data_IF_031913982313
#
_entry.id   IF_031913982313
#
_cell.length_a   1.000
_cell.length_b   1.000
_cell.length_c   1.000
_cell.angle_alpha   90.00
_cell.angle_beta   90.00
_cell.angle_gamma   90.00
#
_symmetry.space_group_name_H-M   'P 1'
#
loop_
_entity.id
_entity.type
_entity.pdbx_description
1 polymer ?
#
# COMPACT_ATOMS: atom_id res chain seq x y z
N UNK A 1 30.52 -7.80 -6.24
CA UNK A 1 30.50 -7.14 -7.18
C UNK A 1 29.48 -7.06 -8.40
N UNK A 2 29.56 -6.71 -9.45
CA UNK A 2 28.70 -6.75 -10.80
C UNK A 2 28.75 -7.98 -11.56
N UNK A 3 27.84 -7.73 -12.72
CA UNK A 3 27.30 -8.43 -13.48
C UNK A 3 27.27 -8.70 -14.81
N UNK A 4 27.52 -9.05 -15.38
CA UNK A 4 27.70 -8.96 -17.25
C UNK A 4 26.41 -9.81 -17.32
N UNK A 5 24.98 -9.46 -18.27
CA UNK A 5 24.15 -10.87 -18.73
C UNK A 5 24.45 -11.19 -20.16
N UNK A 6 24.92 -10.04 -20.49
CA UNK A 6 25.08 -10.83 -22.59
C UNK A 6 26.27 -11.62 -22.35
N UNK A 7 27.36 -11.65 -21.86
CA UNK A 7 28.55 -12.64 -21.63
C UNK A 7 28.79 -13.33 -20.80
N UNK A 8 27.93 -13.58 -19.65
CA UNK A 8 27.44 -13.89 -18.64
C UNK A 8 28.92 -14.47 -17.95
N UNK A 9 29.38 -13.32 -17.27
CA UNK A 9 30.46 -13.29 -16.90
C UNK A 9 30.76 -11.71 -16.22
N UNK A 10 31.98 -11.40 -15.43
CA UNK A 10 32.16 -10.20 -14.58
C UNK A 10 33.03 -9.15 -15.43
N UNK A 11 32.81 -9.66 -16.94
CA UNK A 11 33.98 -8.39 -17.65
C UNK A 11 32.34 -7.64 -17.89
N UNK A 12 32.63 -6.06 -16.84
CA UNK A 12 31.31 -4.69 -16.82
C UNK A 12 32.39 -3.75 -17.64
N UNK A 13 33.52 -4.20 -18.98
CA UNK A 13 33.51 -3.20 -19.41
C UNK A 13 32.82 -2.20 -20.42
N UNK A 14 32.82 -1.23 -20.49
CA UNK A 14 31.43 -0.33 -20.96
C UNK A 14 32.37 0.25 -22.40
N UNK A 15 31.46 -0.27 -23.36
CA UNK A 15 32.01 0.04 -24.96
C UNK A 15 30.73 0.71 -25.28
N UNK A 16 30.27 1.63 -25.04
CA UNK A 16 29.13 2.80 -25.15
C UNK A 16 29.70 3.96 -24.50
N UNK A 17 30.48 4.29 -23.72
CA UNK A 17 30.45 5.32 -22.49
C UNK A 17 29.17 5.33 -22.08
N UNK A 18 28.14 4.85 -21.94
CA UNK A 18 27.01 5.15 -21.37
C UNK A 18 26.84 4.66 -20.19
N UNK A 19 27.24 3.56 -19.56
CA UNK A 19 26.71 3.07 -18.03
C UNK A 19 28.03 3.58 -17.54
N UNK A 20 29.04 3.97 -17.68
CA UNK A 20 29.95 4.43 -17.30
C UNK A 20 29.93 6.19 -16.57
N UNK A 21 29.00 6.83 -17.32
CA UNK A 21 28.49 7.88 -17.58
C UNK A 21 27.04 7.88 -16.67
N UNK A 22 26.53 7.36 -16.97
CA UNK A 22 25.27 6.63 -15.89
C UNK A 22 25.48 6.36 -14.27
N UNK A 23 26.44 5.81 -14.01
CA UNK A 23 26.93 5.77 -12.61
C UNK A 23 27.32 6.83 -12.26
N UNK A 24 28.38 7.31 -13.16
CA UNK A 24 29.38 8.46 -12.99
C UNK A 24 27.98 9.78 -12.55
N UNK A 25 26.92 10.15 -13.05
CA UNK A 25 26.02 10.83 -12.64
C UNK A 25 25.28 10.36 -11.38
N UNK A 26 25.43 9.36 -10.93
CA UNK A 26 24.60 8.52 -9.50
C UNK A 26 25.82 9.13 -8.69
N UNK A 27 26.83 8.90 -8.69
CA UNK A 27 27.86 8.81 -7.50
C UNK A 27 29.38 9.18 -7.98
N UNK A 28 29.30 10.14 -8.95
CA UNK A 28 31.27 10.10 -9.17
C UNK A 28 31.31 11.15 -8.15
N UNK A 29 33.11 10.41 -7.44
CA UNK A 29 33.11 11.30 -6.37
C UNK A 29 33.90 13.12 -6.45
N UNK A 30 32.99 13.41 -5.58
CA UNK A 30 33.06 14.69 -5.05
C UNK A 30 34.30 15.12 -4.54
N UNK A 31 34.59 16.48 -4.18
CA UNK A 31 35.56 17.28 -3.37
C UNK A 31 37.30 16.57 -3.79
N UNK A 32 37.28 15.91 -4.90
CA UNK A 32 38.69 15.87 -5.49
C UNK A 32 39.62 16.36 -6.67
N UNK A 33 38.73 17.60 -7.38
CA UNK A 33 39.17 18.52 -7.96
C UNK A 33 38.90 18.11 -9.20
N UNK A 34 38.22 17.33 -9.93
CA UNK A 34 38.21 16.38 -11.02
C UNK A 34 36.92 16.50 -11.06
N UNK A 35 36.76 16.75 -12.72
CA UNK A 35 35.44 17.22 -13.48
C UNK A 35 34.03 17.76 -12.52
N UNK A 36 33.17 16.77 -12.04
CA UNK A 36 31.87 16.99 -11.06
C UNK A 36 31.69 15.79 -10.28
N UNK A 37 30.95 16.20 -9.20
CA UNK A 37 30.49 15.86 -8.37
C UNK A 37 28.78 14.97 -8.97
N UNK A 38 28.67 13.60 -8.65
CA UNK A 38 27.71 12.48 -8.76
C UNK A 38 26.49 13.05 -7.44
N UNK A 39 25.25 13.18 -7.85
CA UNK A 39 24.25 13.68 -6.83
C UNK A 39 24.33 13.24 -5.13
N UNK A 40 24.67 11.52 -5.67
CA UNK A 40 24.92 11.42 -3.79
C UNK A 40 26.52 10.55 -4.16
N UNK A 41 28.12 11.05 -4.06
CA UNK A 41 29.04 10.89 -4.35
C UNK A 41 29.78 9.57 -3.22
N UNK A 42 28.88 9.64 -2.64
CA UNK A 42 29.47 8.55 -1.35
C UNK A 42 28.65 6.73 -1.63
N UNK A 43 27.69 7.17 -2.61
CA UNK A 43 27.08 5.80 -2.88
C UNK A 43 27.77 4.92 -3.56
N UNK A 44 27.12 3.25 -3.35
CA UNK A 44 27.67 2.18 -3.90
C UNK A 44 26.94 2.16 -5.26
N UNK A 45 27.57 1.81 -6.10
CA UNK A 45 27.15 1.72 -7.32
C UNK A 45 27.23 -0.05 -7.51
N UNK A 46 25.85 -0.80 -7.64
CA UNK A 46 26.23 -2.44 -8.66
C UNK A 46 26.08 -2.40 -10.22
N UNK A 47 27.25 -2.15 -10.44
CA UNK A 47 26.80 -1.96 -12.30
C UNK A 47 26.51 -3.58 -12.41
N UNK A 48 25.14 -3.38 -13.42
CA UNK A 48 24.39 -4.46 -14.02
C UNK A 48 24.54 -4.41 -15.80
N UNK A 49 25.54 -5.39 -16.30
CA UNK A 49 25.72 -5.21 -17.94
C UNK A 49 24.39 -5.80 -18.77
N UNK A 50 23.57 -4.63 -19.38
CA UNK A 50 22.89 -5.49 -20.00
C UNK A 50 22.85 -5.33 -21.53
N UNK A 51 23.72 -4.22 -21.84
CA UNK A 51 23.42 -3.71 -23.14
C UNK A 51 25.29 -3.62 -23.30
N UNK A 52 25.45 -3.57 -24.44
CA UNK A 52 26.96 -3.03 -25.18
C UNK A 52 26.78 -2.66 -26.26
N UNK A 53 27.80 -1.44 -26.87
CA UNK A 53 28.33 -1.25 -28.07
C UNK A 53 28.98 -2.20 -29.24
N UNK A 54 28.89 -2.21 -30.57
CA UNK A 54 29.29 -2.66 -31.47
C UNK A 54 30.45 -1.89 -31.79
N UNK A 55 31.18 -2.20 -33.11
CA UNK A 55 32.32 -1.48 -33.20
C UNK A 55 31.87 -0.25 -34.03
N UNK A 56 30.52 0.07 -34.10
CA UNK A 56 29.78 1.04 -35.13
C UNK A 56 28.93 1.99 -34.14
N UNK A 57 29.64 2.04 -33.34
CA UNK A 57 28.63 2.61 -31.99
C UNK A 57 26.83 2.31 -31.19
N UNK A 58 26.46 0.46 -32.48
CA UNK A 58 25.14 0.64 -32.43
C UNK A 58 25.17 -0.55 -31.03
N UNK A 59 23.97 0.36 -29.95
CA UNK A 59 24.04 -0.51 -29.18
C UNK A 59 22.95 -1.82 -29.48
N UNK A 60 24.13 -2.87 -29.15
CA UNK A 60 23.37 -4.50 -28.96
C UNK A 60 23.55 -5.32 -27.75
N UNK A 61 23.08 -6.10 -27.67
CA UNK A 61 22.33 -6.85 -26.40
C UNK A 61 21.09 -6.77 -26.04
N UNK A 62 19.92 -7.66 -26.33
CA UNK A 62 18.83 -7.30 -25.66
C UNK A 62 18.68 -8.35 -24.50
N UNK A 63 18.57 -8.31 -23.66
CA UNK A 63 18.38 -9.57 -22.30
C UNK A 63 16.97 -9.51 -22.50
N UNK A 64 16.70 -11.20 -22.24
CA UNK A 64 15.45 -11.19 -22.68
C UNK A 64 14.54 -11.11 -21.14
N UNK A 65 13.84 -12.02 -20.89
CA UNK A 65 12.87 -11.94 -20.00
C UNK A 65 14.14 -12.14 -18.25
N UNK A 66 14.52 -13.94 -18.93
CA UNK A 66 15.32 -14.41 -17.62
C UNK A 66 16.21 -13.91 -17.13
N UNK A 67 16.97 -13.13 -17.97
CA UNK A 67 18.21 -11.92 -18.00
C UNK A 67 18.17 -11.06 -16.99
N UNK A 68 16.60 -10.59 -17.37
CA UNK A 68 16.41 -9.73 -15.99
C UNK A 68 15.84 -9.66 -14.91
N UNK A 69 14.72 -11.09 -15.07
CA UNK A 69 14.49 -11.37 -13.94
C UNK A 69 15.83 -11.86 -12.87
N UNK A 70 17.01 -12.62 -13.39
CA UNK A 70 18.14 -12.96 -12.84
C UNK A 70 18.87 -11.57 -12.25
N UNK A 71 18.70 -10.30 -13.13
CA UNK A 71 19.37 -9.75 -12.52
C UNK A 71 18.77 -8.72 -11.48
N UNK A 72 16.88 -8.43 -11.63
CA UNK A 72 16.48 -7.74 -10.37
C UNK A 72 16.46 -8.42 -9.30
N UNK A 73 16.87 -9.96 -8.95
CA UNK A 73 17.23 -11.10 -8.23
C UNK A 73 18.32 -10.85 -7.60
N UNK A 74 19.39 -10.48 -8.49
CA UNK A 74 20.79 -10.43 -7.91
C UNK A 74 21.07 -9.55 -7.40
N UNK A 75 20.11 -7.77 -8.32
CA UNK A 75 20.80 -6.65 -7.24
C UNK A 75 20.38 -6.72 -5.95
N UNK A 76 18.57 -7.76 -5.62
CA UNK A 76 18.37 -7.29 -4.30
C UNK A 76 18.77 -8.36 -3.74
N UNK A 77 19.13 -9.35 -3.56
CA UNK A 77 20.26 -10.34 -3.11
C UNK A 77 20.97 -9.76 -2.09
N UNK A 78 21.61 -8.36 -2.89
CA UNK A 78 22.82 -7.91 -2.25
C UNK A 78 22.53 -6.32 -2.36
N UNK A 79 21.49 -6.28 -1.74
CA UNK A 79 20.74 -5.59 -1.27
C UNK A 79 20.37 -4.10 -1.32
N UNK A 80 20.58 -3.83 -2.71
CA UNK A 80 20.00 -2.78 -4.20
C UNK A 80 18.28 -2.95 -3.71
N UNK A 81 17.94 -1.46 -3.10
CA UNK A 81 16.60 -1.11 -3.16
C UNK A 81 16.07 -0.29 -4.14
N UNK A 82 17.03 0.68 -4.71
CA UNK A 82 16.36 1.40 -5.93
C UNK A 82 17.70 0.86 -6.91
N UNK A 83 16.83 0.72 -8.38
CA UNK A 83 17.66 0.25 -9.17
C UNK A 83 17.09 1.48 -10.69
N UNK A 84 18.38 1.93 -11.31
CA UNK A 84 18.25 2.87 -12.27
C UNK A 84 18.35 1.91 -13.62
N UNK A 85 17.07 1.75 -14.30
CA UNK A 85 16.83 1.39 -15.97
C UNK A 85 16.98 2.12 -16.94
N UNK A 86 17.86 3.21 -17.23
CA UNK A 86 18.65 4.03 -17.90
C UNK A 86 18.17 3.79 -19.56
N UNK A 87 17.30 2.76 -19.80
CA UNK A 87 16.80 2.47 -21.24
C UNK A 87 15.27 2.23 -21.18
N UNK A 88 15.13 2.27 -22.56
CA UNK A 88 13.38 2.51 -23.08
C UNK A 88 13.30 1.52 -24.09
N UNK A 89 12.26 0.87 -24.46
CA UNK A 89 11.59 -0.07 -25.73
C UNK A 89 11.73 1.23 -26.78
N UNK A 90 12.08 0.57 -27.64
CA UNK A 90 12.38 1.57 -29.17
C UNK A 90 11.34 1.42 -30.31
N UNK A 91 10.29 0.44 -29.59
CA UNK A 91 9.19 0.18 -30.21
C UNK A 91 7.67 0.39 -29.69
N UNK A 92 6.90 1.00 -29.78
CA UNK A 92 5.66 0.62 -29.33
C UNK A 92 5.11 0.02 -28.98
N UNK A 93 4.47 -0.32 -27.44
CA UNK A 93 3.95 -1.64 -27.60
C UNK A 93 4.43 -2.97 -27.35
N UNK A 94 5.73 -2.76 -26.38
CA UNK A 94 6.77 -4.31 -26.38
C UNK A 94 6.41 -4.46 -25.03
N UNK A 95 4.93 -4.66 -24.78
CA UNK A 95 4.50 -4.82 -23.25
C UNK A 95 5.40 -6.26 -23.02
N UNK A 96 5.61 -6.91 -21.69
CA UNK A 96 5.91 -7.98 -21.49
C UNK A 96 5.25 -8.01 -19.70
N UNK A 97 4.49 -8.86 -19.83
CA UNK A 97 3.79 -9.58 -18.80
C UNK A 97 4.80 -9.88 -18.13
N UNK A 98 5.59 -10.93 -18.64
CA UNK A 98 6.54 -11.10 -17.35
C UNK A 98 7.45 -10.57 -16.74
N UNK A 99 7.99 -9.51 -17.41
CA UNK A 99 8.71 -8.56 -16.92
C UNK A 99 7.85 -7.20 -15.91
N UNK A 100 6.74 -7.31 -15.80
CA UNK A 100 5.60 -6.81 -15.21
C UNK A 100 5.42 -7.36 -13.62
N UNK A 101 5.54 -8.98 -14.15
CA UNK A 101 5.29 -9.50 -12.97
C UNK A 101 6.74 -9.69 -12.18
N UNK A 102 8.03 -9.76 -12.51
CA UNK A 102 9.14 -9.37 -11.93
C UNK A 102 9.00 -8.03 -11.06
N UNK A 103 8.47 -6.93 -11.63
CA UNK A 103 8.82 -5.61 -11.09
C UNK A 103 7.73 -5.86 -9.47
N UNK A 104 6.11 -6.12 -10.23
CA UNK A 104 5.24 -6.30 -9.15
C UNK A 104 5.66 -7.23 -8.20
N UNK A 105 6.46 -7.87 -8.23
CA UNK A 105 7.27 -9.03 -7.07
C UNK A 105 7.76 -8.05 -5.78
N UNK A 106 8.74 -7.16 -6.07
CA UNK A 106 9.53 -6.59 -5.80
C UNK A 106 8.98 -4.89 -5.47
N UNK A 107 8.34 -4.63 -4.38
CA UNK A 107 7.23 -3.63 -3.93
C UNK A 107 8.71 -2.38 -3.14
N UNK A 108 9.26 -3.37 -2.31
CA UNK A 108 10.26 -2.91 -1.35
C UNK A 108 11.12 -2.03 -2.69
N UNK A 109 11.45 -2.24 -3.60
CA UNK A 109 12.13 -1.82 -4.64
C UNK A 109 11.77 -0.32 -5.38
N UNK A 110 12.41 1.06 -5.48
CA UNK A 110 12.61 1.57 -6.12
C UNK A 110 13.14 1.48 -8.05
N UNK A 111 12.66 1.55 -9.00
CA UNK A 111 12.37 1.18 -10.67
C UNK A 111 12.16 2.79 -10.75
N UNK A 112 13.45 3.14 -10.96
CA UNK A 112 13.70 4.64 -11.44
C UNK A 112 14.16 3.95 -13.53
N UNK A 113 13.23 5.08 -13.77
CA UNK A 113 13.24 4.61 -15.39
C UNK A 113 13.41 6.14 -16.13
N UNK A 114 13.74 6.00 -17.17
CA UNK A 114 14.02 6.80 -18.41
C UNK A 114 12.53 6.61 -19.01
N UNK A 115 11.93 7.93 -19.53
CA UNK A 115 11.06 8.06 -20.38
C UNK A 115 10.97 7.90 -21.97
N UNK A 116 12.39 7.57 -21.94
CA UNK A 116 12.72 7.59 -23.84
C UNK A 116 12.70 8.81 -24.36
N UNK A 117 13.90 8.46 -25.51
CA UNK A 117 13.75 9.44 -26.55
C UNK A 117 13.91 9.60 -27.83
N UNK A 118 12.56 9.94 -28.47
CA UNK A 118 11.83 10.05 -29.28
C UNK A 118 11.31 8.54 -30.02
N UNK A 119 10.96 9.00 -30.91
CA UNK A 119 10.66 7.23 -31.84
C UNK A 119 11.23 7.27 -33.30
N UNK A 120 12.04 6.23 -33.31
CA UNK A 120 13.41 5.99 -34.49
C UNK A 120 12.04 5.37 -35.64
N UNK A 121 11.46 5.05 -35.35
CA UNK A 121 10.22 4.33 -36.63
C UNK A 121 8.69 4.75 -36.90
N UNK A 122 8.27 5.86 -36.04
CA UNK A 122 7.64 7.18 -36.80
C UNK A 122 8.27 7.76 -37.96
N UNK A 123 7.79 7.13 -38.99
CA UNK A 123 8.17 8.14 -40.01
C UNK A 123 8.21 9.56 -40.05
N UNK A 124 9.08 10.14 -40.16
CA UNK A 124 8.78 11.69 -39.64
C UNK A 124 9.87 12.10 -38.15
N UNK A 125 9.05 11.48 -37.26
CA UNK A 125 9.31 11.46 -35.56
C UNK A 125 11.10 11.37 -35.50
N UNK A 126 11.42 10.53 -36.00
CA UNK A 126 13.11 9.74 -35.79
C UNK A 126 13.96 10.44 -34.88
N UNK A 127 13.51 11.65 -34.19
CA UNK A 127 14.02 12.58 -33.67
C UNK A 127 12.96 13.23 -32.59
N UNK A 128 12.07 12.98 -32.27
CA UNK A 128 10.94 13.77 -31.26
C UNK A 128 10.17 13.28 -30.49
N UNK A 129 9.92 14.05 -29.36
CA UNK A 129 9.58 13.45 -28.51
C UNK A 129 7.82 13.05 -28.58
N UNK A 130 7.97 11.53 -27.95
CA UNK A 130 6.21 10.83 -28.03
C UNK A 130 5.79 11.25 -26.76
N UNK A 131 4.18 11.22 -26.72
CA UNK A 131 3.23 10.96 -25.78
C UNK A 131 3.23 9.76 -25.41
N UNK A 132 3.68 8.50 -24.02
CA UNK A 132 3.82 7.47 -23.87
C UNK A 132 2.94 7.37 -23.52
N UNK A 133 1.78 7.63 -22.78
CA UNK A 133 0.23 7.56 -22.13
C UNK A 133 -0.12 7.29 -23.77
N UNK A 134 -0.22 7.65 -24.92
CA UNK A 134 -0.75 6.75 -26.28
C UNK A 134 0.52 5.91 -26.99
N UNK A 135 1.69 6.32 -26.86
CA UNK A 135 2.45 4.92 -27.31
C UNK A 135 3.42 4.35 -26.57
N UNK A 136 2.99 3.72 -25.53
CA UNK A 136 3.34 3.24 -24.71
C UNK A 136 4.69 2.64 -24.95
N UNK A 137 6.18 2.98 -23.53
CA UNK A 137 7.08 3.03 -23.91
C UNK A 137 8.08 1.82 -22.67
N UNK A 138 8.08 1.01 -22.63
CA UNK A 138 8.61 -0.25 -21.07
C UNK A 138 9.89 0.04 -21.03
N UNK A 139 10.37 -0.13 -19.84
CA UNK A 139 9.15 0.11 -18.66
C UNK A 139 8.99 1.33 -18.20
N UNK A 140 8.97 2.27 -18.61
CA UNK A 140 8.39 3.76 -18.23
C UNK A 140 6.74 3.43 -17.82
N UNK A 141 6.10 2.71 -18.69
CA UNK A 141 4.77 3.05 -18.91
C UNK A 141 4.06 1.16 -18.53
N UNK A 142 5.16 0.92 -17.25
CA UNK A 142 4.32 -0.47 -16.66
C UNK A 142 3.77 0.30 -15.40
N UNK A 143 2.31 0.09 -15.61
CA UNK A 143 1.20 0.35 -14.35
C UNK A 143 1.83 -0.07 -12.41
N UNK A 144 2.87 0.39 -12.32
CA UNK A 144 3.45 0.11 -10.75
C UNK A 144 3.57 1.27 -9.60
N UNK A 145 3.28 1.44 -8.69
CA UNK A 145 3.28 2.54 -8.22
C UNK A 145 4.99 2.61 -8.05
N UNK A 146 5.93 2.03 -7.43
CA UNK A 146 6.99 1.47 -7.36
C UNK A 146 7.66 2.06 -9.08
N UNK A 147 7.33 2.12 -9.69
CA UNK A 147 8.06 2.75 -10.83
C UNK A 147 8.06 3.89 -10.84
N UNK A 148 8.97 4.94 -11.13
CA UNK A 148 9.81 6.33 -10.99
C UNK A 148 10.05 6.43 -12.50
N UNK A 149 9.50 6.93 -13.25
CA UNK A 149 9.71 7.92 -14.54
C UNK A 149 10.31 9.18 -14.86
N UNK A 150 11.11 9.21 -15.72
CA UNK A 150 11.85 10.40 -15.31
C UNK A 150 11.65 10.58 -17.01
N UNK A 151 11.51 12.34 -17.35
CA UNK A 151 11.62 12.89 -18.80
C UNK A 151 13.12 14.07 -18.57
N UNK A 152 13.30 14.55 -19.90
CA UNK A 152 14.41 15.37 -19.28
C UNK A 152 13.65 17.09 -19.17
N UNK A 153 15.22 17.71 -18.80
CA UNK A 153 14.84 19.72 -18.90
C UNK A 153 16.49 19.66 -19.41
N UNK A 154 16.37 20.71 -19.72
CA UNK A 154 17.14 21.71 -20.38
C UNK A 154 18.13 22.83 -18.85
N UNK A 155 18.76 23.17 -19.10
CA UNK A 155 19.77 23.96 -18.66
C UNK A 155 18.89 25.64 -18.13
N UNK A 156 17.32 25.92 -19.08
CA UNK A 156 16.77 26.81 -19.25
C UNK A 156 15.05 26.03 -18.84
N UNK A 157 15.28 25.25 -17.95
CA UNK A 157 14.28 24.60 -17.63
C UNK A 157 12.77 24.24 -18.91
N UNK A 158 13.48 24.40 -20.22
CA UNK A 158 12.50 24.18 -21.03
C UNK A 158 12.58 22.33 -21.35
N UNK A 159 11.51 21.73 -21.74
CA UNK A 159 11.67 20.37 -22.16
C UNK A 159 12.50 19.97 -23.88
N UNK A 160 13.35 19.33 -23.47
CA UNK A 160 14.18 18.98 -24.95
C UNK A 160 12.83 18.61 -25.93
N UNK A 161 13.37 18.82 -27.10
CA UNK A 161 12.47 18.08 -28.51
C UNK A 161 12.43 16.70 -28.18
N UNK A 162 13.79 15.87 -27.78
CA UNK A 162 13.47 14.41 -27.90
C UNK A 162 13.34 13.83 -26.58
N UNK A 163 12.67 14.94 -25.50
CA UNK A 163 12.46 13.81 -24.46
C UNK A 163 10.45 13.74 -24.35
N UNK A 164 10.57 12.32 -24.17
CA UNK A 164 9.47 11.61 -24.22
C UNK A 164 8.80 12.53 -23.28
N UNK A 165 7.20 12.28 -23.11
CA UNK A 165 6.50 13.41 -21.89
C UNK A 165 5.08 12.03 -21.60
N UNK A 166 3.89 12.09 -20.91
CA UNK A 166 2.95 11.10 -20.74
C UNK A 166 2.45 11.87 -18.98
N UNK A 167 1.75 12.34 -19.14
CA UNK A 167 1.19 12.59 -17.46
C UNK A 167 0.07 11.90 -17.07
N UNK A 168 0.10 10.53 -17.31
CA UNK A 168 -0.02 9.39 -16.43
C UNK A 168 1.01 8.42 -16.53
N UNK A 169 2.59 8.55 -17.52
CA UNK A 169 3.14 7.54 -17.26
C UNK A 169 4.62 8.02 -17.09
N UNK A 170 5.17 9.55 -16.75
CA UNK A 170 6.07 9.89 -16.27
C UNK A 170 5.72 11.12 -15.00
N UNK A 171 6.76 10.48 -14.16
CA UNK A 171 6.69 11.29 -12.85
C UNK A 171 7.25 12.72 -12.66
N UNK A 172 8.55 12.46 -13.34
CA UNK A 172 9.07 13.92 -12.91
C UNK A 172 10.01 14.27 -14.11
N UNK A 173 10.23 15.48 -14.05
CA UNK A 173 11.60 15.77 -14.68
C UNK A 173 12.96 16.00 -14.42
N UNK A 174 14.07 15.97 -14.79
CA UNK A 174 15.35 16.29 -14.32
C UNK A 174 16.29 16.74 -15.77
N UNK A 175 17.28 17.47 -15.07
CA UNK A 175 18.58 17.88 -16.15
C UNK A 175 18.33 16.31 -17.04
N UNK A 176 18.59 16.91 -18.48
CA UNK A 176 19.18 15.70 -19.19
C UNK A 176 19.71 16.15 -20.73
N UNK A 177 20.07 17.43 -20.82
CA UNK A 177 20.77 18.25 -21.86
C UNK A 177 21.86 18.84 -21.61
N UNK A 178 23.17 18.33 -22.08
CA UNK A 178 24.38 18.36 -21.95
C UNK A 178 25.03 18.08 -20.55
N UNK A 179 24.76 17.06 -20.45
CA UNK A 179 25.28 16.27 -19.14
C UNK A 179 26.92 16.09 -18.76
N UNK A 180 27.40 16.51 -18.05
CA UNK A 180 29.19 16.18 -18.22
C UNK A 180 29.20 15.03 -17.27
N UNK A 181 29.47 13.91 -17.90
CA UNK A 181 29.54 12.40 -17.53
C UNK A 181 31.09 12.16 -17.59
N UNK A 182 31.65 11.01 -16.63
CA UNK A 182 33.33 10.58 -17.36
C UNK A 182 33.21 9.60 -18.31
N UNK A 183 34.14 9.45 -18.70
CA UNK A 183 34.29 8.10 -20.18
C UNK A 183 35.06 7.07 -19.73
N UNK A 184 34.51 5.88 -20.52
CA UNK A 184 34.87 4.42 -19.81
C UNK A 184 36.94 4.30 -20.20
N UNK A 185 37.24 5.41 -20.68
CA UNK A 185 38.59 5.44 -21.12
C UNK A 185 39.14 6.46 -20.80
N UNK A 186 38.27 6.99 -19.64
CA UNK A 186 38.60 8.18 -18.54
C UNK A 186 38.33 9.64 -19.36
N UNK A 187 38.43 10.88 -18.88
CA UNK A 187 38.04 12.45 -18.97
C UNK A 187 36.43 12.30 -19.08
N UNK A 188 35.99 13.50 -19.71
CA UNK A 188 34.67 13.68 -19.59
C UNK A 188 34.12 14.10 -20.70
N UNK A 189 32.92 13.86 -21.09
CA UNK A 189 32.15 13.72 -21.88
C UNK A 189 31.02 14.76 -21.76
N UNK A 190 30.25 15.26 -22.50
CA UNK A 190 28.72 15.74 -22.50
C UNK A 190 27.97 14.84 -23.63
N UNK A 191 26.64 14.62 -22.99
CA UNK A 191 25.79 13.56 -23.24
C UNK A 191 24.35 13.98 -22.87
N UNK A 192 23.70 13.78 -23.89
CA UNK A 192 21.94 14.59 -24.07
C UNK A 192 20.64 12.96 -23.83
N UNK A 193 20.01 12.80 -22.77
CA UNK A 193 19.32 12.03 -22.80
C UNK A 193 18.26 11.84 -21.62
N UNK A 194 17.13 11.17 -21.59
CA UNK A 194 16.36 10.70 -20.39
C UNK A 194 16.91 9.78 -19.22
N UNK A 195 17.72 8.83 -20.43
CA UNK A 195 19.14 8.12 -19.49
C UNK A 195 19.83 8.71 -18.73
N UNK A 196 20.19 10.05 -18.60
CA UNK A 196 20.75 10.68 -17.52
C UNK A 196 20.45 11.51 -16.91
N UNK A 197 18.73 11.83 -17.30
CA UNK A 197 17.76 12.25 -15.95
C UNK A 197 17.00 11.85 -14.91
N UNK A 198 17.33 10.37 -15.70
CA UNK A 198 16.71 8.84 -14.73
C UNK A 198 17.70 8.64 -13.47
N UNK A 199 19.08 8.68 -13.49
CA UNK A 199 19.81 8.04 -12.57
C UNK A 199 20.20 10.18 -11.77
N UNK A 200 19.93 10.86 -12.29
CA UNK A 200 19.69 12.17 -11.02
C UNK A 200 18.96 11.80 -10.39
N UNK A 201 17.81 11.15 -10.84
CA UNK A 201 16.50 10.92 -9.61
C UNK A 201 16.97 9.50 -8.49
N UNK A 202 17.26 8.99 -9.47
CA UNK A 202 17.78 7.55 -8.24
C UNK A 202 19.17 8.00 -7.61
N UNK A 203 19.86 8.39 -7.70
CA UNK A 203 20.72 9.11 -6.79
C UNK A 203 19.83 10.56 -5.93
N UNK A 204 19.17 11.11 -6.26
CA UNK A 204 18.53 11.87 -5.11
C UNK A 204 17.93 10.55 -4.09
N UNK A 205 17.03 10.05 -5.00
CA UNK A 205 16.63 8.26 -3.85
C UNK A 205 17.25 8.01 -2.92
N UNK A 206 18.84 7.90 -3.85
CA UNK A 206 19.66 7.12 -2.76
C UNK A 206 20.57 8.37 -1.56
N UNK A 207 20.55 9.58 -1.66
CA UNK A 207 20.64 10.41 -1.12
C UNK A 207 19.88 10.86 0.05
N UNK A 208 18.63 10.41 0.16
CA UNK A 208 17.29 10.37 0.89
C UNK A 208 17.33 9.27 1.49
N UNK A 209 17.31 8.18 1.14
CA UNK A 209 17.62 6.90 2.02
C UNK A 209 19.16 6.77 3.02
N UNK A 210 20.21 7.87 2.50
CA UNK A 210 21.32 7.88 3.12
C UNK A 210 21.31 8.75 4.68
N UNK A 211 20.06 9.51 4.54
CA UNK A 211 18.97 10.11 5.49
C UNK A 211 18.55 9.69 6.36
N UNK A 212 17.60 9.32 5.80
CA UNK A 212 16.99 7.98 6.51
C UNK A 212 16.51 6.66 5.83
N UNK A 213 17.35 5.58 6.48
CA UNK A 213 17.17 4.11 5.55
C UNK A 213 15.83 3.88 5.36
N UNK A 214 14.80 3.76 6.87
CA UNK A 214 13.09 3.25 6.48
C UNK A 214 12.52 4.24 5.76
N UNK A 215 12.99 5.26 4.39
CA UNK A 215 12.03 5.65 3.51
C UNK A 215 11.29 4.45 2.72
N UNK A 216 10.10 4.27 3.08
CA UNK A 216 9.13 3.57 1.70
C UNK A 216 9.31 4.11 0.21
N UNK A 217 9.14 3.27 -0.68
CA UNK A 217 9.02 4.11 -2.30
C UNK A 217 8.28 4.69 -2.51
N UNK A 218 7.07 4.95 -1.74
CA UNK A 218 6.12 6.23 -2.06
C UNK A 218 6.02 6.89 -1.18
N UNK A 219 7.03 7.53 -0.11
CA UNK A 219 7.41 8.41 0.42
C UNK A 219 8.98 8.72 -0.31
N UNK A 220 9.83 8.51 -0.76
CA UNK A 220 10.54 9.19 -1.84
C UNK A 220 9.64 9.48 -2.88
N UNK A 221 8.72 9.01 -3.59
CA UNK A 221 8.47 9.44 -4.68
C UNK A 221 7.33 10.46 -4.53
N UNK A 222 6.72 10.80 -3.36
CA UNK A 222 6.14 11.67 -2.98
C UNK A 222 6.68 12.87 -2.48
N UNK A 223 8.06 12.87 -1.74
CA UNK A 223 8.75 14.10 -1.43
C UNK A 223 9.63 14.76 -2.97
N UNK A 224 10.04 13.50 -3.45
CA UNK A 224 10.61 14.45 -5.33
C UNK A 224 9.63 15.01 -5.89
N UNK A 225 7.98 14.07 -6.06
CA UNK A 225 6.72 14.68 -7.06
C UNK A 225 6.00 16.02 -6.07
N UNK A 226 6.32 16.23 -4.87
CA UNK A 226 5.56 17.24 -4.72
C UNK A 226 6.19 18.23 -4.18
N UNK A 227 7.66 18.31 -3.89
CA UNK A 227 8.75 19.31 -4.26
C UNK A 227 9.74 19.56 -5.54
N UNK A 228 8.81 18.64 -6.69
CA UNK A 228 9.29 19.49 -7.88
C UNK A 228 8.70 20.70 -8.80
N UNK A 229 9.38 21.21 -9.36
CA UNK A 229 9.30 22.58 -9.16
C UNK A 229 9.39 23.05 -11.25
N UNK A 230 8.18 23.62 -11.51
CA UNK A 230 8.03 23.81 -13.09
C UNK A 230 7.60 25.51 -12.92
N UNK A 231 8.60 26.47 -12.97
CA UNK A 231 8.72 28.08 -12.72
C UNK A 231 8.07 28.51 -13.84
N UNK A 232 8.21 28.30 -15.45
CA UNK A 232 7.88 28.50 -16.68
C UNK A 232 6.64 27.43 -16.88
N UNK A 233 5.99 26.57 -16.30
CA UNK A 233 5.01 25.95 -17.18
C UNK A 233 4.94 25.06 -18.25
N UNK A 234 6.27 24.50 -18.39
CA UNK A 234 7.35 24.09 -19.58
C UNK A 234 6.68 22.25 -19.44
N UNK A 235 6.26 22.11 -18.45
CA UNK A 235 5.78 20.52 -18.06
C UNK A 235 4.29 20.23 -17.36
N UNK A 236 3.49 21.73 -17.37
CA UNK A 236 2.47 21.13 -17.34
C UNK A 236 1.14 21.28 -18.28
N UNK A 237 0.53 19.65 -17.61
CA UNK A 237 -0.08 18.58 -18.53
C UNK A 237 0.57 17.97 -19.43
N UNK A 238 2.25 17.40 -18.97
CA UNK A 238 3.02 16.62 -19.89
C UNK A 238 3.79 15.82 -19.17
N UNK A 239 3.36 15.61 -17.83
CA UNK A 239 3.97 14.90 -16.58
C UNK A 239 2.90 14.88 -15.41
N UNK A 240 3.12 14.04 -14.60
CA UNK A 240 2.51 13.36 -13.84
C UNK A 240 2.56 14.19 -12.64
N UNK A 241 3.88 14.64 -12.22
CA UNK A 241 4.46 15.17 -11.22
C UNK A 241 4.56 17.04 -11.24
N UNK A 242 5.15 17.81 -10.12
CA UNK A 242 5.19 19.42 -10.45
C UNK A 242 6.05 19.71 -11.49
N UNK A 243 7.26 19.31 -11.91
CA UNK A 243 8.06 19.84 -12.39
C UNK A 243 9.36 19.22 -13.07
N UNK A 244 10.72 20.04 -12.85
CA UNK A 244 11.72 19.43 -12.51
C UNK A 244 12.13 19.10 -11.09
N UNK A 245 12.81 17.86 -10.92
CA UNK A 245 13.51 17.37 -9.92
C UNK A 245 13.89 19.01 -8.60
N UNK A 246 13.97 19.09 -7.14
CA UNK A 246 14.39 19.61 -6.49
C UNK A 246 15.37 18.92 -5.19
N UNK A 247 16.29 18.61 -5.39
CA UNK A 247 16.86 17.88 -4.12
C UNK A 247 17.38 18.53 -2.98
N UNK A 248 17.08 19.41 -2.41
CA UNK A 248 17.14 20.08 -1.22
C UNK A 248 15.54 20.15 -0.77
N UNK A 249 14.82 20.47 -1.38
CA UNK A 249 13.34 20.36 -1.30
C UNK A 249 13.26 19.42 -1.13
N UNK A 250 12.87 18.41 -1.60
CA UNK A 250 12.70 16.51 -1.07
C UNK A 250 13.51 16.10 0.28
N UNK A 251 14.81 16.77 0.29
CA UNK A 251 15.50 16.16 1.60
C UNK A 251 15.06 16.95 2.43
N UNK A 252 14.59 18.56 2.77
CA UNK A 252 13.90 19.20 3.38
C UNK A 252 12.53 18.38 3.88
N UNK A 253 11.62 18.10 2.78
CA UNK A 253 10.25 17.03 3.17
C UNK A 253 10.47 15.86 3.47
N UNK A 254 11.42 15.02 3.37
CA UNK A 254 11.67 14.17 4.10
C UNK A 254 12.15 14.33 5.48
N UNK A 255 12.93 15.06 5.72
CA UNK A 255 13.25 15.63 7.16
C UNK A 255 11.96 15.92 7.88
N UNK A 256 11.35 16.94 7.43
CA UNK A 256 10.43 17.72 8.13
C UNK A 256 9.11 17.16 8.13
N UNK A 257 8.44 16.32 7.17
CA UNK A 257 7.27 15.41 7.02
C UNK A 257 7.58 14.27 7.72
N UNK A 258 8.78 13.70 7.43
CA UNK A 258 9.14 12.41 8.02
C UNK A 258 10.49 11.98 8.98
N UNK A 259 11.13 13.04 9.30
CA UNK A 259 12.48 13.05 9.99
C UNK A 259 11.91 13.42 11.39
N UNK A 260 10.32 13.69 11.72
CA UNK A 260 10.09 14.02 13.31
C UNK A 260 9.70 12.52 13.76
N UNK A 261 9.71 11.47 13.27
CA UNK A 261 9.96 10.12 13.72
C UNK A 261 8.12 9.89 13.64
N UNK A 262 7.64 10.28 12.56
CA UNK A 262 6.02 10.47 12.14
C UNK A 262 5.79 9.73 11.33
N UNK A 263 5.28 8.32 11.49
CA UNK A 263 5.18 7.53 9.91
C UNK A 263 3.53 8.32 9.48
N UNK A 264 4.10 7.80 8.33
CA UNK A 264 2.73 8.31 7.08
C UNK A 264 1.44 7.38 6.84
N UNK A 265 1.79 6.42 8.21
CA UNK A 265 0.46 5.17 8.52
C UNK A 265 0.09 5.62 9.99
N UNK A 266 -0.96 5.48 10.05
CA UNK A 266 -1.30 4.74 11.70
C UNK A 266 -1.63 3.42 11.46
N UNK A 267 -1.29 2.91 12.96
CA UNK A 267 -1.26 1.43 13.71
C UNK A 267 -2.98 0.98 12.83
N UNK A 268 -2.58 -0.33 12.70
CA UNK A 268 -3.99 -0.91 12.20
C UNK A 268 -4.37 -1.71 13.89
N UNK A 269 -5.48 -1.65 14.33
CA UNK A 269 -6.44 -1.90 15.75
C UNK A 269 -7.24 -3.01 15.47
N UNK A 270 -6.71 -3.93 15.77
CA UNK A 270 -7.66 -5.29 15.60
C UNK A 270 -7.96 -5.66 17.26
N UNK A 271 -9.49 -5.66 17.10
CA UNK A 271 -10.13 -5.32 18.38
C UNK A 271 -10.87 -7.32 18.81
N UNK A 272 -10.61 -7.83 19.61
CA UNK A 272 -11.23 -9.00 20.23
C UNK A 272 -11.54 -8.98 21.29
N UNK A 273 -13.43 -9.26 21.66
CA UNK A 273 -13.89 -9.08 22.42
C UNK A 273 -14.21 -10.62 22.93
N UNK A 274 -14.93 -10.57 24.52
CA UNK A 274 -14.60 -12.03 24.69
C UNK A 274 -15.87 -12.23 24.43
N UNK A 275 -16.34 -14.19 24.20
CA UNK A 275 -17.92 -14.74 23.49
C UNK A 275 -18.80 -14.58 24.93
N UNK A 276 -19.22 -13.54 25.04
CA UNK A 276 -20.48 -13.10 25.45
C UNK A 276 -21.18 -13.93 25.08
N UNK A 277 -21.97 -14.91 25.74
CA UNK A 277 -23.01 -15.83 25.98
C UNK A 277 -24.48 -14.92 25.76
N UNK A 278 -25.63 -15.82 25.47
CA UNK A 278 -26.57 -15.35 25.54
C UNK A 278 -27.26 -14.65 26.90
N UNK A 279 -26.80 -14.67 27.90
CA UNK A 279 -26.65 -13.67 29.04
C UNK A 279 -25.80 -12.66 28.90
N UNK A 280 -25.39 -12.21 27.99
CA UNK A 280 -24.98 -10.58 27.86
C UNK A 280 -24.09 -9.54 28.56
N UNK A 281 -24.02 -10.21 29.53
CA UNK A 281 -23.06 -9.51 30.87
C UNK A 281 -21.78 -9.62 30.56
N UNK A 282 -20.78 -8.97 30.64
CA UNK A 282 -19.49 -9.59 31.36
C UNK A 282 -19.40 -10.15 32.64
N UNK A 283 -18.70 -11.27 32.62
CA UNK A 283 -18.49 -11.82 34.15
C UNK A 283 -16.78 -11.30 34.72
N UNK A 284 -17.01 -11.96 35.70
CA UNK A 284 -15.06 -11.68 36.27
C UNK A 284 -14.52 -12.80 35.64
N UNK A 285 -13.27 -12.33 35.14
CA UNK A 285 -12.16 -12.74 34.43
C UNK A 285 -12.49 -12.42 32.42
N UNK A 286 -13.52 -11.76 32.27
CA UNK A 286 -13.59 -11.49 30.73
C UNK A 286 -12.09 -10.50 30.37
N UNK A 287 -11.81 -10.59 29.17
CA UNK A 287 -10.97 -10.12 29.00
C UNK A 287 -11.24 -9.12 27.41
N UNK A 288 -11.50 -7.59 27.29
CA UNK A 288 -11.15 -6.92 26.01
C UNK A 288 -9.70 -6.96 25.64
N UNK A 289 -9.50 -7.71 24.59
CA UNK A 289 -8.02 -7.13 24.17
C UNK A 289 -8.19 -6.55 22.88
N UNK A 290 -7.05 -5.21 22.70
CA UNK A 290 -6.69 -4.35 21.60
C UNK A 290 -5.52 -4.96 21.62
N UNK A 291 -5.58 -5.77 19.99
CA UNK A 291 -4.04 -5.74 19.68
C UNK A 291 -3.84 -4.57 18.33
N UNK A 292 -2.64 -4.23 19.23
CA UNK A 292 -2.16 -3.13 17.97
C UNK A 292 -1.23 -3.91 16.90
N UNK A 293 -1.12 -4.04 15.69
CA UNK A 293 -0.06 -4.17 14.84
C UNK A 293 0.81 -2.79 14.81
N UNK A 294 1.59 -2.82 14.89
CA UNK A 294 2.24 -1.50 14.76
C UNK A 294 3.66 -2.61 13.78
N UNK A 295 3.73 -1.62 12.31
CA UNK A 295 4.08 -1.89 11.15
C UNK A 295 5.78 -1.36 11.70
N UNK A 296 6.26 -0.40 12.53
CA UNK A 296 6.79 0.04 12.83
C UNK A 296 8.17 -0.22 14.17
N UNK A 297 9.52 -0.93 13.65
CA UNK A 297 10.60 -1.49 14.26
C UNK A 297 10.83 -0.18 15.37
N UNK A 298 11.30 0.87 15.53
CA UNK A 298 11.52 1.96 16.17
C UNK A 298 10.52 2.85 16.81
N UNK A 299 9.34 2.96 16.65
CA UNK A 299 8.70 4.20 17.50
C UNK A 299 8.31 3.92 18.53
N UNK A 300 8.52 4.55 19.88
CA UNK A 300 7.06 4.33 21.08
C UNK A 300 5.73 4.45 20.59
N UNK A 301 5.05 3.51 20.60
CA UNK A 301 3.90 3.81 20.65
C UNK A 301 3.10 3.50 22.05
N UNK A 302 2.73 4.64 23.06
CA UNK A 302 1.96 4.55 23.85
C UNK A 302 0.47 4.27 23.24
N UNK A 303 -0.39 3.15 23.82
CA UNK A 303 -1.84 2.99 23.71
C UNK A 303 -2.41 3.18 25.51
N UNK A 304 -3.39 4.16 25.77
CA UNK A 304 -3.93 4.06 26.44
C UNK A 304 -5.75 3.49 26.47
N UNK A 305 -5.70 2.37 27.35
CA UNK A 305 -6.94 1.94 27.51
C UNK A 305 -7.84 2.88 28.69
N UNK A 306 -8.86 4.04 28.36
CA UNK A 306 -9.68 4.28 29.54
C UNK A 306 -10.80 3.64 29.62
N UNK A 307 -11.30 3.56 30.84
CA UNK A 307 -12.56 3.18 31.24
C UNK A 307 -13.32 4.33 32.05
N UNK A 308 -14.57 4.84 31.57
CA UNK A 308 -15.62 6.27 32.29
C UNK A 308 -16.42 5.71 32.74
N UNK A 309 -16.53 4.23 32.89
CA UNK A 309 -18.00 3.12 33.60
C UNK A 309 -17.89 3.85 35.41
N UNK A 310 -18.41 3.99 36.46
CA UNK A 310 -18.41 4.87 37.41
C UNK A 310 -18.26 3.58 38.36
N UNK A 311 -17.90 1.88 38.09
CA UNK A 311 -17.50 1.01 38.69
C UNK A 311 -16.36 0.79 38.22
N UNK A 312 -15.08 0.76 36.87
CA UNK A 312 -13.97 0.35 36.48
C UNK A 312 -12.94 0.62 37.44
N UNK A 313 -11.78 -0.26 37.66
CA UNK A 313 -10.63 -0.13 38.19
C UNK A 313 -9.68 -0.61 36.98
N UNK A 314 -8.74 -0.05 36.78
CA UNK A 314 -7.95 -0.42 35.39
C UNK A 314 -6.85 -1.13 35.87
N UNK A 315 -6.27 -2.00 35.34
CA UNK A 315 -4.91 -2.52 35.80
C UNK A 315 -4.17 -2.43 34.36
N UNK A 316 -2.96 -2.46 34.08
CA UNK A 316 -2.31 -2.03 32.84
C UNK A 316 -2.62 -1.27 31.33
N UNK A 317 -3.47 -0.37 32.04
CA UNK A 317 -3.86 1.08 31.00
C UNK A 317 -3.10 1.42 30.37
N UNK A 318 -1.53 1.61 30.23
CA UNK A 318 -0.90 1.92 29.78
C UNK A 318 0.33 0.80 29.04
N UNK A 319 -0.10 0.68 27.49
CA UNK A 319 1.25 -0.32 27.16
C UNK A 319 2.30 0.48 26.41
N UNK A 320 3.83 0.49 26.43
CA UNK A 320 4.33 1.15 25.58
C UNK A 320 5.29 0.19 25.43
N UNK A 321 5.58 0.51 23.59
CA UNK A 321 6.81 -0.55 23.12
C UNK A 321 7.87 -0.05 22.05
N UNK A 322 8.83 -0.98 22.48
CA UNK A 322 9.94 -0.47 21.39
C UNK A 322 10.31 -1.98 20.56
N UNK A 323 10.04 -2.13 19.67
CA UNK A 323 10.69 -3.03 18.38
C UNK A 323 9.65 -4.33 18.73
N UNK A 324 8.39 -4.49 18.58
CA UNK A 324 7.88 -5.58 18.50
C UNK A 324 6.32 -5.51 17.76
N UNK A 325 5.61 -6.37 17.46
CA UNK A 325 4.81 -6.10 15.95
C UNK A 325 3.20 -7.04 16.81
N UNK A 326 3.08 -7.12 17.86
CA UNK A 326 1.79 -7.45 18.07
C UNK A 326 1.48 -6.85 20.01
N UNK A 327 0.91 -6.10 20.46
CA UNK A 327 0.23 -5.66 21.83
C UNK A 327 -0.59 -5.98 22.40
N UNK A 328 -0.34 -6.74 23.18
CA UNK A 328 -1.84 -7.27 23.85
C UNK A 328 -2.23 -6.49 25.45
N UNK A 329 -3.58 -5.62 25.32
CA UNK A 329 -4.20 -4.94 26.78
C UNK A 329 -4.83 -5.78 27.01
N UNK A 330 -5.34 -6.29 28.10
CA UNK A 330 -6.30 -7.29 28.66
C UNK A 330 -6.59 -6.51 30.02
N UNK A 331 -7.77 -6.14 29.87
CA UNK A 331 -8.74 -5.57 30.93
C UNK A 331 -9.61 -6.98 31.73
N UNK A 332 -9.77 -6.68 33.21
CA UNK A 332 -10.00 -7.72 33.87
C UNK A 332 -11.05 -7.26 34.80
N UNK A 333 -12.37 -7.27 34.37
CA UNK A 333 -13.54 -6.76 35.30
C UNK A 333 -13.41 -8.13 36.45
N UNK A 334 -13.63 -6.94 37.93
CA UNK A 334 -13.81 -7.13 39.33
C UNK A 334 -15.10 -7.19 39.54
N UNK A 335 -16.48 -7.81 39.40
CA UNK A 335 -17.76 -7.44 39.73
C UNK A 335 -18.68 -8.87 39.87
N UNK A 336 -19.87 -8.61 40.56
CA UNK A 336 -21.16 -9.64 41.26
C UNK A 336 -22.03 -9.54 40.31
N UNK A 337 -21.87 -8.42 39.50
CA UNK A 337 -23.49 -8.10 38.90
C UNK A 337 -22.91 -7.13 37.72
N UNK A 338 -23.94 -7.27 36.08
CA UNK A 338 -23.48 -7.27 35.05
C UNK A 338 -23.68 -5.22 34.59
N UNK A 339 -22.52 -4.58 34.79
CA UNK A 339 -22.81 -2.92 33.63
C UNK A 339 -22.10 -2.96 32.72
N UNK A 340 -22.48 -1.75 32.10
CA UNK A 340 -21.91 -0.75 30.84
C UNK A 340 -20.55 -0.54 31.03
N UNK A 341 -19.67 -0.73 29.97
CA UNK A 341 -18.50 -0.27 29.99
C UNK A 341 -17.78 0.33 28.93
N UNK A 342 -18.04 1.52 28.76
CA UNK A 342 -17.13 2.15 27.99
C UNK A 342 -15.76 2.21 27.76
N UNK A 343 -14.83 2.00 26.92
CA UNK A 343 -13.59 1.88 26.73
C UNK A 343 -13.50 2.29 25.03
N UNK A 344 -12.06 3.69 25.75
CA UNK A 344 -11.46 4.48 25.20
C UNK A 344 -10.47 3.97 24.33
N UNK A 345 -9.99 4.02 23.30
CA UNK A 345 -8.47 3.19 23.30
C UNK A 345 -7.83 5.02 22.50
N UNK A 346 -7.04 5.42 23.19
CA UNK A 346 -6.25 6.61 22.61
C UNK A 346 -4.85 5.93 22.34
N UNK A 347 -4.33 6.25 20.80
CA UNK A 347 -3.34 5.83 20.99
C UNK A 347 -2.54 7.60 20.56
N UNK A 348 -1.66 8.15 21.28
CA UNK A 348 -0.43 8.85 20.90
C UNK A 348 0.66 8.59 19.89
N UNK A 349 0.13 8.94 19.06
CA UNK A 349 1.18 8.63 17.62
C UNK A 349 1.23 10.52 17.09
N UNK A 350 2.23 11.04 17.08
CA UNK A 350 2.31 12.36 17.00
C UNK A 350 2.06 12.66 15.44
N UNK A 351 1.91 11.29 14.54
CA UNK A 351 1.60 11.85 13.25
C UNK A 351 0.13 11.46 12.75
N UNK A 352 -0.59 10.69 13.91
CA UNK A 352 -2.25 10.61 13.20
C UNK A 352 -2.74 10.69 14.63
N UNK A 353 -3.71 10.74 14.58
CA UNK A 353 -4.91 11.52 15.72
C UNK A 353 -6.29 9.76 15.33
N UNK A 354 -5.67 9.08 15.77
CA UNK A 354 -6.59 7.74 15.80
C UNK A 354 -7.66 8.52 16.75
N UNK A 355 -9.35 8.33 15.83
CA UNK A 355 -10.64 9.02 16.27
C UNK A 355 -11.02 8.03 17.08
N UNK A 356 -11.38 8.23 18.58
CA UNK A 356 -11.64 7.52 19.64
C UNK A 356 -12.75 6.43 19.23
N UNK A 357 -12.53 5.37 19.68
CA UNK A 357 -13.53 3.98 19.28
C UNK A 357 -14.08 3.68 20.47
N UNK A 358 -15.80 4.39 20.75
CA UNK A 358 -16.38 3.56 21.55
C UNK A 358 -16.98 2.20 21.54
N UNK A 359 -16.20 1.39 21.86
CA UNK A 359 -17.07 -0.08 21.67
C UNK A 359 -18.33 -0.15 23.11
N UNK A 360 -19.42 0.04 22.11
CA UNK A 360 -20.58 -0.74 23.49
C UNK A 360 -20.98 -2.24 24.12
N UNK A 361 -21.21 -2.05 25.51
CA UNK A 361 -21.64 -2.95 26.01
C UNK A 361 -22.70 -3.17 26.23
N UNK A 362 -24.22 -3.74 25.44
CA UNK A 362 -25.55 -3.69 25.71
C UNK A 362 -25.81 -4.58 27.51
N UNK A 363 -26.48 -3.93 27.80
CA UNK A 363 -26.86 -4.09 29.71
C UNK A 363 -27.99 -5.38 29.52
N UNK A 364 -28.29 -6.36 30.09
CA UNK A 364 -28.95 -7.22 30.94
C UNK A 364 -29.48 -6.37 32.07
N UNK A 365 -30.43 -6.16 32.38
CA UNK A 365 -31.33 -5.78 33.43
C UNK A 365 -32.49 -6.73 33.59
N UNK A 366 -32.21 -7.97 34.24
CA UNK A 366 -33.58 -8.64 34.86
C UNK A 366 -33.07 -8.83 36.07
N UNK A 367 -33.36 -8.17 37.04
CA UNK A 367 -33.69 -8.67 38.48
C UNK A 367 -34.59 -9.70 38.61
N UNK A 368 -34.53 -10.74 38.16
CA UNK A 368 -35.22 -12.28 38.42
C UNK A 368 -34.43 -13.77 38.30
N UNK A 369 -34.37 -14.04 39.32
CA UNK A 369 -33.71 -15.51 40.06
C UNK A 369 -34.06 -16.77 38.21
N UNK A 370 -33.51 -17.28 38.09
CA UNK A 370 -33.05 -17.94 36.63
C UNK A 370 -33.70 -18.03 35.69
N UNK A 371 -32.53 -17.02 34.62
CA UNK A 371 -32.29 -17.55 32.94
C UNK A 371 -32.86 -16.80 32.48
N UNK A 372 -33.30 -15.30 32.66
CA UNK A 372 -33.35 -14.37 31.10
C UNK A 372 -32.65 -13.19 31.37
N UNK A 373 -31.95 -12.96 30.29
CA UNK A 373 -32.22 -11.83 29.56
C UNK A 373 -33.42 -11.16 28.96
N UNK A 374 -34.41 -10.21 29.91
CA UNK A 374 -35.58 -9.58 29.33
C UNK A 374 -34.56 -8.15 28.66
N UNK A 375 -34.38 -7.41 27.60
CA UNK A 375 -34.36 -6.57 27.17
C UNK A 375 -33.38 -6.13 25.69
N UNK A 376 -34.18 -5.99 24.69
CA UNK A 376 -33.96 -4.99 24.01
C UNK A 376 -33.15 -4.62 22.59
N UNK A 377 -32.12 -5.43 22.29
CA UNK A 377 -31.25 -5.11 21.50
C UNK A 377 -30.81 -5.69 20.43
N UNK A 378 -31.13 -6.38 20.23
CA UNK A 378 -31.12 -7.27 18.76
C UNK A 378 -32.04 -8.47 18.47
N UNK A 379 -33.38 -7.94 17.26
CA UNK A 379 -34.27 -8.76 16.66
C UNK A 379 -34.03 -10.16 16.59
N UNK A 380 -33.19 -10.68 15.98
CA UNK A 380 -32.63 -11.82 16.01
C UNK A 380 -32.10 -12.62 17.38
N UNK A 381 -31.72 -12.04 18.54
CA UNK A 381 -31.48 -12.81 19.70
C UNK A 381 -32.86 -13.04 20.50
N UNK A 382 -34.16 -11.93 20.47
CA UNK A 382 -35.27 -12.48 21.10
C UNK A 382 -35.77 -13.45 20.49
N UNK A 383 -35.58 -13.23 19.02
CA UNK A 383 -36.26 -14.30 18.41
C UNK A 383 -35.96 -15.89 18.49
N UNK A 384 -34.37 -15.66 18.67
CA UNK A 384 -33.65 -16.90 18.39
C UNK A 384 -33.95 -17.82 20.38
N UNK A 385 -33.96 -16.96 21.05
CA UNK A 385 -33.81 -17.55 22.44
C UNK A 385 -35.22 -18.73 22.95
N UNK A 386 -34.10 -19.68 23.53
CA UNK A 386 -34.31 -20.71 24.03
C UNK A 386 -34.86 -21.72 23.00
N UNK A 387 -34.45 -21.35 21.22
CA UNK A 387 -35.00 -22.51 20.46
C UNK A 387 -33.47 -23.21 19.82
N UNK A 388 -33.32 -23.76 19.18
CA UNK A 388 -31.97 -24.19 18.21
C UNK A 388 -31.26 -23.35 17.37
N UNK A 389 -31.92 -22.10 17.12
CA UNK A 389 -31.50 -21.04 16.69
C UNK A 389 -30.58 -20.16 16.93
N UNK A 390 -30.72 -20.32 17.99
CA UNK A 390 -29.45 -19.50 19.69
C UNK A 390 -28.01 -20.24 18.85
N UNK A 391 -28.17 -21.35 18.81
CA UNK A 391 -26.64 -22.09 18.62
C UNK A 391 -26.14 -21.68 17.03
N UNK A 392 -26.72 -20.58 16.19
CA UNK A 392 -26.20 -20.67 14.74
C UNK A 392 -26.34 -18.80 14.72
N UNK A 393 -26.59 -17.96 15.71
CA UNK A 393 -26.59 -16.82 16.08
C UNK A 393 -24.93 -16.39 16.30
N UNK A 394 -24.00 -17.32 16.96
CA UNK A 394 -22.37 -17.16 16.95
C UNK A 394 -21.63 -16.78 15.34
N UNK A 395 -22.39 -17.85 13.91
CA UNK A 395 -21.49 -17.31 13.19
C UNK A 395 -22.00 -16.00 12.32
N UNK A 396 -23.38 -15.44 12.73
CA UNK A 396 -23.82 -14.57 12.08
C UNK A 396 -23.58 -13.22 13.23
N UNK A 397 -22.67 -13.51 14.27
CA UNK A 397 -22.19 -12.17 14.79
C UNK A 397 -20.50 -12.08 14.32
N UNK A 398 -19.84 -13.44 14.15
CA UNK A 398 -18.97 -13.07 13.16
C UNK A 398 -19.24 -12.46 11.97
N UNK A 399 -20.22 -12.69 11.09
CA UNK A 399 -20.72 -11.51 9.78
C UNK A 399 -20.78 -10.18 10.07
N UNK A 400 -21.58 -10.25 11.17
CA UNK A 400 -21.59 -7.85 11.50
C UNK A 400 -20.08 -7.83 11.84
N UNK A 401 -19.54 -8.72 12.35
CA UNK A 401 -18.09 -7.96 12.76
C UNK A 401 -17.11 -7.96 11.13
N UNK A 402 -16.96 -8.71 10.76
CA UNK A 402 -16.66 -8.14 9.15
C UNK A 402 -17.33 -7.29 8.48
N UNK A 403 -18.81 -6.71 8.38
CA UNK A 403 -19.14 -6.31 7.48
C UNK A 403 -18.52 -4.57 7.78
N UNK A 404 -18.72 -4.49 9.61
CA UNK A 404 -17.91 -3.48 10.06
C UNK A 404 -16.76 -2.68 9.47
N UNK A 405 -15.42 -3.61 8.91
CA UNK A 405 -14.93 -3.20 8.08
C UNK A 405 -15.03 -1.91 7.04
N UNK A 406 -16.19 -2.19 6.71
CA UNK A 406 -16.67 -1.13 5.76
C UNK A 406 -17.73 -0.29 5.51
N UNK A 407 -17.83 0.87 4.78
CA UNK A 407 -18.72 1.89 5.68
C UNK A 407 -19.83 1.55 5.35
N UNK A 408 -20.13 1.03 3.92
CA UNK A 408 -21.74 0.81 3.78
C UNK A 408 -22.34 -0.38 5.03
N UNK A 409 -21.15 -1.23 5.09
CA UNK A 409 -21.76 -2.61 6.36
C UNK A 409 -22.13 -2.05 7.81
N UNK A 410 -20.93 -0.94 8.13
CA UNK A 410 -20.97 -0.28 9.22
C UNK A 410 -22.56 0.66 9.38
N UNK A 411 -23.15 1.55 8.35
CA UNK A 411 -24.25 2.04 8.41
C UNK A 411 -25.33 1.37 7.97
N UNK A 412 -25.41 -0.23 7.69
CA UNK A 412 -26.43 -0.99 7.87
C UNK A 412 -26.42 -1.46 9.35
N UNK A 413 -25.49 -2.19 9.79
CA UNK A 413 -25.11 -2.50 11.03
C UNK A 413 -25.59 -1.37 11.79
N UNK A 414 -25.36 -0.40 11.92
CA UNK A 414 -26.24 0.69 12.79
C UNK A 414 -27.32 1.26 12.44
N UNK A 415 -27.75 0.93 11.53
CA UNK A 415 -29.65 1.12 11.52
C UNK A 415 -29.93 -0.10 11.95
N UNK A 416 -29.35 -1.26 12.05
CA UNK A 416 -30.15 -2.77 12.46
C UNK A 416 -30.22 -2.79 13.80
N UNK A 417 -29.64 -1.89 14.60
CA UNK A 417 -29.27 -1.65 16.12
C UNK A 417 -29.73 -1.00 16.90
N UNK A 418 -29.60 0.84 15.82
CA UNK A 418 -30.15 1.63 16.77
C UNK A 418 -31.40 2.23 15.98
N UNK A 419 -31.86 1.77 15.14
CA UNK A 419 -33.59 1.98 14.67
C UNK A 419 -34.50 0.93 14.33
N UNK A 420 -34.05 0.03 13.95
CA UNK A 420 -34.77 -1.45 13.33
C UNK A 420 -35.32 -2.03 14.86
N UNK A 421 -33.89 -2.55 15.68
CA UNK A 421 -34.15 -3.60 16.90
C UNK A 421 -34.80 -3.01 17.95
N UNK A 422 -34.64 -1.98 18.70
CA UNK A 422 -35.26 -1.27 19.31
C UNK A 422 -37.07 -1.04 19.10
N UNK A 423 -37.29 -0.97 18.16
CA UNK A 423 -38.84 -1.12 17.59
C UNK A 423 -39.57 -2.30 17.56
N UNK A 424 -38.48 -4.06 16.76
CA UNK A 424 -38.96 -5.03 16.89
C UNK A 424 -38.96 -5.51 18.18
N UNK A 425 -38.04 -5.12 18.77
CA UNK A 425 -37.65 -6.56 19.94
C UNK A 425 -39.12 -6.16 21.00
N UNK A 426 -39.98 -5.16 21.03
CA UNK A 426 -40.88 -5.46 21.99
C UNK A 426 -42.01 -5.68 21.10
N UNK A 427 -42.12 -5.77 20.28
CA UNK A 427 -42.95 -6.93 19.46
C UNK A 427 -43.03 -8.06 19.33
N UNK A 428 -41.61 -8.59 19.34
CA UNK A 428 -41.53 -9.75 19.83
C UNK A 428 -41.63 -10.80 20.74
N UNK A 429 -41.55 -9.92 21.89
CA UNK A 429 -41.52 -10.42 22.72
C UNK A 429 -43.12 -10.17 23.94
N UNK A 430 -43.65 -8.98 23.09
CA UNK A 430 -45.36 -9.14 23.22
C UNK A 430 -46.31 -10.01 22.32
N UNK A 431 -45.97 -10.06 21.14
CA UNK A 431 -46.60 -11.06 20.69
C UNK A 431 -46.53 -12.24 19.64
N UNK A 432 -46.47 -13.18 20.34
CA UNK A 432 -45.78 -14.69 20.15
C UNK A 432 -46.25 -14.91 18.53
N UNK A 433 -47.70 -14.63 17.82
CA UNK A 433 -47.11 -14.66 16.04
C UNK A 433 -46.03 -13.61 15.50
N UNK A 434 -45.56 -12.84 15.94
CA UNK A 434 -44.39 -11.89 15.62
C UNK A 434 -43.58 -12.95 15.74
N UNK A 435 -43.43 -13.10 17.14
CA UNK A 435 -42.01 -13.96 17.61
C UNK A 435 -41.67 -15.30 16.39
N UNK A 436 -42.95 -16.36 16.19
CA UNK A 436 -43.20 -17.20 15.04
C UNK A 436 -42.76 -16.48 13.50
N UNK A 437 -43.26 -15.60 13.25
CA UNK A 437 -42.41 -15.24 11.77
C UNK A 437 -41.19 -14.71 11.99
N UNK A 438 -41.05 -14.30 12.91
CA UNK A 438 -39.69 -13.60 13.19
C UNK A 438 -38.57 -14.80 12.93
N UNK A 439 -38.84 -16.05 13.87
CA UNK A 439 -38.49 -17.56 13.92
C UNK A 439 -38.58 -18.14 12.41
N UNK A 440 -39.12 -18.01 11.59
CA UNK A 440 -39.32 -18.52 10.29
C UNK A 440 -38.57 -17.64 9.50
N UNK A 441 -38.78 -16.38 9.80
CA UNK A 441 -37.68 -15.75 8.40
C UNK A 441 -36.45 -15.66 8.80
N UNK A 442 -35.83 -15.64 10.13
CA UNK A 442 -34.52 -15.73 10.81
C UNK A 442 -33.55 -16.90 10.27
N UNK A 443 -34.61 -17.95 10.68
CA UNK A 443 -34.29 -19.43 10.69
C UNK A 443 -33.16 -19.76 9.05
N UNK A 444 -33.45 -19.58 7.73
CA UNK A 444 -32.80 -19.69 6.69
C UNK A 444 -31.02 -19.23 6.75
N UNK A 445 -31.70 -17.65 7.37
CA UNK A 445 -30.54 -16.60 7.20
C UNK A 445 -29.57 -16.80 7.94
N UNK A 446 -29.70 -17.65 9.52
CA UNK A 446 -28.95 -17.96 10.02
C UNK A 446 -28.07 -19.72 9.45
N UNK A 447 -28.85 -20.30 9.11
CA UNK A 447 -28.23 -21.40 8.21
C UNK A 447 -27.38 -21.23 7.46
N UNK A 448 -27.15 -19.98 6.51
CA UNK A 448 -26.92 -20.11 5.25
C UNK A 448 -25.75 -19.07 5.71
N UNK A 449 -25.44 -18.54 7.36
CA UNK A 449 -24.12 -17.78 7.65
C UNK A 449 -23.58 -19.29 8.09
N UNK A 450 -24.57 -19.95 9.06
CA UNK A 450 -23.58 -20.74 9.71
C UNK A 450 -22.89 -21.88 8.74
N UNK A 451 -23.58 -22.25 7.19
CA UNK A 451 -23.36 -23.00 6.59
C UNK A 451 -23.13 -22.86 4.97
N UNK A 452 -22.15 -22.11 4.32
CA UNK A 452 -22.33 -21.31 3.16
C UNK A 452 -22.59 -22.28 2.10
N UNK A 453 -21.31 -23.71 2.12
CA UNK A 453 -21.35 -24.47 1.19
C UNK A 453 -22.66 -25.19 1.32
N UNK A 454 -23.27 -25.49 2.20
CA UNK A 454 -24.19 -26.45 1.86
C UNK A 454 -26.07 -25.53 1.41
N UNK A 455 -25.56 -24.46 1.95
CA UNK A 455 -27.07 -23.51 1.54
C UNK A 455 -26.74 -23.42 -0.14
N UNK A 456 -25.23 -22.73 -0.66
CA UNK A 456 -25.17 -23.19 -2.44
C UNK A 456 -26.12 -24.54 -2.42
N UNK A 457 -25.74 -25.63 -2.49
CA UNK A 457 -26.11 -26.62 -3.05
C UNK A 457 -27.76 -27.07 -2.49
N UNK A 458 -28.06 -26.41 -1.73
CA UNK A 458 -29.80 -26.46 -1.94
C UNK A 458 -30.11 -25.51 -2.41
N UNK A 459 -30.03 -24.48 -2.25
CA UNK A 459 -30.81 -23.25 -3.37
C UNK A 459 -30.38 -23.66 -5.14
N UNK A 460 -29.55 -24.39 -5.15
CA UNK A 460 -29.15 -24.85 -6.46
C UNK A 460 -30.10 -26.12 -6.64
N UNK A 461 -30.28 -27.26 -5.84
CA UNK A 461 -31.30 -28.10 -5.88
C UNK A 461 -32.60 -27.60 -6.21
N UNK A 462 -32.75 -26.43 -5.08
CA UNK A 462 -34.20 -26.11 -5.05
C UNK A 462 -34.51 -25.10 -6.32
N UNK A 463 -33.37 -24.59 -6.80
CA UNK A 463 -33.82 -24.07 -8.31
C UNK A 463 -33.54 -24.34 -9.58
N UNK A 464 -33.39 -25.74 -9.24
CA UNK A 464 -33.27 -27.27 -10.38
C UNK A 464 -34.35 -27.94 -10.37
N UNK A 465 -35.73 -27.69 -9.10
CA UNK A 465 -36.76 -28.20 -9.17
C UNK A 465 -37.85 -27.45 -9.72
N UNK A 466 -37.36 -25.89 -9.25
CA UNK A 466 -38.63 -24.77 -9.85
C UNK A 466 -38.49 -25.26 -11.27
N UNK A 467 -37.36 -24.94 -12.01
CA UNK A 467 -36.82 -25.64 -13.18
C UNK A 467 -37.63 -26.43 -14.00
N UNK A 468 -37.62 -27.72 -13.17
CA UNK A 468 -38.32 -29.03 -13.43
C UNK A 468 -39.89 -28.62 -13.70
N UNK A 469 -39.95 -28.10 -12.56
CA UNK A 469 -41.74 -27.75 -12.57
C UNK A 469 -42.28 -26.83 -13.40
N UNK A 470 -41.66 -25.97 -14.03
CA UNK A 470 -41.84 -24.69 -14.91
C UNK A 470 -41.93 -25.76 -16.59
N UNK A 471 -41.07 -26.71 -16.66
CA UNK A 471 -40.27 -27.16 -17.91
C UNK A 471 -41.62 -28.83 -18.39
N UNK A 472 -42.44 -28.70 -17.25
CA UNK A 472 -43.85 -29.78 -17.08
C UNK A 472 -45.19 -29.40 -17.66
N UNK A 473 -45.27 -27.81 -17.39
CA UNK A 473 -45.82 -27.19 -17.36
C UNK A 473 -46.61 -26.61 -19.24
N UNK A 474 -45.45 -26.40 -20.02
CA UNK A 474 -45.14 -26.09 -21.21
C UNK A 474 -45.58 -27.21 -22.42
#
# INVERSE_FOLDING_TARGET
MGWNFINNNSDLTDTCDHGTGVAGVIGQIGNNGIGFAGVNWRVKILPIKMFTCDNSGETVGRPDVADFAYAVHYVYERGARIINMSYSSNWVGNYSEAKYQIIDAFKDVLFVTSAGNGDTNIAGTATSAVNIDAYARFPASYSHDHIFSVTASDAHDNKPVFANIGAMNVDVAAPGVNILVPGSNGGHLSQDGTSFSAPLVAGLAALMRSYDPELSVAEIKEAIMETAEDPFNNFVGKIAGNGRINAHAALKYAETRLGSGQPSKCPAVQWSTPDLGCNGGLDRSDQIVATLQNPFDRNRISAELVSTGPYSTVSNSVVNATGSPVLTTSHTFDYTSPHEVQVELTISNPACEVEPKTVYFLQCTGSGSVGGCSGNWCTSCAAAQGTFLENYLRPARKLRDGLQQFSAGRHFVDFYYRDLSPFMVPLIETHAVVMWVVRILLAPILLVVAFPFTAIIVIAFAGGLTAIAVTRRT
#
